data_IF_465584880885
#
_entry.id   IF_465584880885
#
_cell.length_a   1.000
_cell.length_b   1.000
_cell.length_c   1.000
_cell.angle_alpha   90.00
_cell.angle_beta   90.00
_cell.angle_gamma   90.00
#
_symmetry.space_group_name_H-M   'P 1'
#
loop_
_entity.id
_entity.type
_entity.pdbx_description
1 polymer ?
#
# COMPACT_ATOMS: atom_id res chain seq x y z
N UNK A 1 -15.64 -11.53 -20.58
CA UNK A 1 -14.45 -12.70 -21.41
C UNK A 1 -13.68 -11.97 -21.84
N UNK A 2 -12.53 -12.26 -21.33
CA UNK A 2 -11.17 -11.75 -21.72
C UNK A 2 -10.30 -12.20 -22.54
N UNK A 3 -10.07 -11.68 -23.71
CA UNK A 3 -9.70 -12.34 -24.89
C UNK A 3 -7.99 -12.24 -24.76
N UNK A 4 -8.06 -13.67 -24.45
CA UNK A 4 -6.50 -14.52 -24.88
C UNK A 4 -6.16 -14.70 -26.65
N UNK A 5 -5.65 -14.06 -27.25
CA UNK A 5 -5.04 -14.62 -28.58
C UNK A 5 -3.40 -15.33 -27.81
N UNK A 6 -3.97 -16.56 -28.26
CA UNK A 6 -2.85 -17.93 -28.62
C UNK A 6 -2.94 -18.86 -29.57
N UNK A 7 -1.82 -18.69 -29.98
CA UNK A 7 -1.99 -19.20 -31.87
C UNK A 7 -0.37 -19.94 -31.57
N UNK A 8 -0.09 -21.33 -32.61
CA UNK A 8 0.40 -22.46 -31.68
C UNK A 8 1.71 -23.08 -32.09
N UNK A 9 1.79 -24.05 -31.11
CA UNK A 9 3.04 -25.74 -31.68
C UNK A 9 4.15 -25.25 -31.86
N UNK A 10 5.47 -25.59 -31.30
CA UNK A 10 5.82 -27.06 -31.25
C UNK A 10 7.08 -27.02 -30.17
N UNK A 11 7.47 -28.39 -29.83
CA UNK A 11 8.03 -28.79 -28.91
C UNK A 11 9.76 -28.71 -29.40
N UNK A 12 10.87 -28.50 -28.17
CA UNK A 12 11.81 -29.13 -28.11
C UNK A 12 12.47 -28.74 -26.64
N UNK A 13 13.04 -29.68 -26.25
CA UNK A 13 14.17 -29.58 -25.16
C UNK A 13 15.04 -28.75 -25.53
N UNK A 14 15.82 -27.57 -25.06
CA UNK A 14 17.14 -26.83 -24.89
C UNK A 14 17.28 -26.05 -24.10
N UNK A 15 17.88 -26.34 -23.26
CA UNK A 15 18.07 -24.76 -22.21
C UNK A 15 19.30 -24.02 -22.80
N UNK A 16 18.77 -23.03 -23.46
CA UNK A 16 19.76 -21.47 -24.10
C UNK A 16 19.06 -20.38 -22.83
N UNK A 17 20.40 -20.44 -21.84
CA UNK A 17 20.64 -19.32 -21.60
C UNK A 17 20.82 -18.41 -22.38
N UNK A 18 19.81 -17.47 -22.19
CA UNK A 18 19.96 -15.92 -23.33
C UNK A 18 19.53 -14.67 -21.38
N UNK A 19 20.08 -14.23 -21.33
CA UNK A 19 20.36 -13.06 -20.08
C UNK A 19 19.07 -12.05 -21.28
N UNK A 20 17.81 -12.67 -20.00
CA UNK A 20 17.10 -11.07 -20.59
C UNK A 20 16.32 -10.96 -19.24
N UNK A 21 16.42 -9.50 -19.11
CA UNK A 21 15.65 -8.65 -17.38
C UNK A 21 14.47 -9.47 -17.63
N UNK A 22 13.98 -9.69 -16.44
CA UNK A 22 12.67 -10.15 -16.21
C UNK A 22 11.70 -9.31 -16.10
N UNK A 23 10.75 -9.15 -17.38
CA UNK A 23 9.65 -8.14 -17.92
C UNK A 23 8.97 -7.50 -16.58
N UNK A 24 9.18 -6.18 -16.11
CA UNK A 24 8.88 -5.51 -15.33
C UNK A 24 7.35 -4.86 -15.70
N UNK A 25 6.31 -5.44 -15.58
CA UNK A 25 5.13 -4.90 -15.88
C UNK A 25 4.25 -4.11 -14.88
N UNK A 26 4.15 -2.74 -15.73
CA UNK A 26 3.24 -1.22 -15.10
C UNK A 26 1.68 -1.59 -15.38
N UNK A 27 1.12 -1.57 -14.23
CA UNK A 27 0.16 -1.75 -13.98
C UNK A 27 -0.79 -0.25 -13.69
N UNK A 28 -1.91 -0.29 -14.46
CA UNK A 28 -2.94 1.09 -14.43
C UNK A 28 -4.30 0.30 -14.22
N UNK A 29 -5.37 1.63 -13.65
CA UNK A 29 -6.92 1.29 -13.48
C UNK A 29 -7.00 2.69 -14.26
N UNK A 30 -8.22 2.67 -15.00
CA UNK A 30 -8.93 3.81 -15.49
C UNK A 30 -10.26 3.75 -14.65
N UNK A 31 -10.14 5.32 -14.10
CA UNK A 31 -10.98 5.52 -12.62
C UNK A 31 -12.82 6.16 -13.62
N UNK A 32 -12.65 6.77 -14.81
CA UNK A 32 -13.77 6.86 -15.83
C UNK A 32 -14.13 6.19 -16.79
N UNK A 33 -14.65 5.99 -17.33
CA UNK A 33 -15.29 5.92 -18.92
C UNK A 33 -14.40 6.94 -19.64
N UNK A 34 -13.96 8.05 -19.31
CA UNK A 34 -13.19 8.74 -20.12
C UNK A 34 -11.59 8.70 -19.82
N UNK A 35 -11.20 7.83 -19.54
CA UNK A 35 -10.04 7.92 -19.23
C UNK A 35 -9.08 6.72 -20.53
N UNK A 36 -8.03 7.20 -20.81
CA UNK A 36 -7.25 6.67 -22.13
C UNK A 36 -6.26 5.72 -21.46
N UNK A 37 -5.83 4.79 -22.13
CA UNK A 37 -5.07 3.52 -21.87
C UNK A 37 -3.68 4.10 -22.19
N UNK A 38 -2.64 4.36 -20.79
CA UNK A 38 -1.31 4.43 -21.60
C UNK A 38 -0.97 3.60 -22.79
N UNK A 39 -0.07 4.58 -24.07
CA UNK A 39 0.08 3.70 -25.44
C UNK A 39 1.66 4.13 -25.25
N UNK A 40 2.44 3.33 -25.65
CA UNK A 40 3.61 2.68 -26.38
C UNK A 40 3.80 3.38 -28.02
N UNK A 41 4.59 4.50 -27.97
CA UNK A 41 5.17 5.34 -29.59
C UNK A 41 5.51 4.61 -30.49
N UNK A 42 6.22 3.66 -29.60
CA UNK A 42 7.01 2.49 -30.70
C UNK A 42 7.14 1.57 -29.50
N UNK A 43 7.77 0.52 -30.47
CA UNK A 43 8.51 -0.69 -29.77
C UNK A 43 9.82 -0.24 -28.70
N UNK A 44 10.32 0.64 -29.11
CA UNK A 44 11.77 1.04 -28.38
C UNK A 44 11.38 2.50 -27.73
N UNK A 45 10.26 2.65 -27.20
CA UNK A 45 9.98 4.27 -27.02
C UNK A 45 10.28 3.84 -25.27
N UNK A 46 10.92 5.10 -24.37
CA UNK A 46 11.15 4.83 -23.52
C UNK A 46 10.41 4.70 -21.99
N UNK A 47 9.01 5.30 -22.82
CA UNK A 47 8.02 5.80 -21.62
C UNK A 47 6.38 5.16 -22.66
N UNK A 48 5.64 5.48 -22.01
CA UNK A 48 3.84 5.32 -22.37
C UNK A 48 3.68 7.06 -22.85
N UNK A 49 2.88 7.15 -23.63
CA UNK A 49 1.75 8.71 -23.82
C UNK A 49 0.96 8.83 -22.91
N UNK A 50 0.94 9.61 -22.31
CA UNK A 50 -0.48 9.78 -21.35
C UNK A 50 -1.50 10.86 -21.96
N UNK A 51 -2.51 10.38 -21.98
CA UNK A 51 -3.73 11.23 -22.37
C UNK A 51 -4.57 11.99 -21.49
N UNK A 52 -4.96 13.41 -21.60
CA UNK A 52 -6.10 13.86 -20.60
C UNK A 52 -7.24 13.20 -20.99
N UNK A 53 -8.09 12.99 -19.42
CA UNK A 53 -9.89 12.15 -20.21
C UNK A 53 -10.68 13.69 -20.00
N UNK A 54 -10.10 14.59 -20.19
CA UNK A 54 -11.40 15.66 -20.73
C UNK A 54 -10.44 17.27 -21.42
N UNK A 55 -11.00 17.83 -22.27
CA UNK A 55 -10.72 19.26 -22.95
C UNK A 55 -10.49 19.90 -22.11
N UNK A 56 -8.95 20.53 -21.76
CA UNK A 56 -8.71 21.76 -21.11
C UNK A 56 -8.07 23.18 -22.51
N UNK A 57 -7.82 24.46 -21.56
CA UNK A 57 -7.57 25.59 -22.02
C UNK A 57 -6.82 25.87 -20.97
N UNK A 58 -5.48 26.39 -21.49
CA UNK A 58 -4.52 26.64 -20.77
C UNK A 58 -4.11 27.83 -21.06
N UNK A 59 -4.07 28.51 -19.95
CA UNK A 59 -4.33 30.35 -20.02
C UNK A 59 -2.30 30.37 -20.68
N UNK A 60 -2.16 31.27 -21.87
CA UNK A 60 -0.72 31.70 -21.71
C UNK A 60 -0.42 31.96 -20.78
N UNK A 61 0.92 31.64 -20.49
CA UNK A 61 1.65 32.05 -19.59
C UNK A 61 1.06 31.49 -18.03
N UNK A 62 0.29 30.70 -18.16
CA UNK A 62 -0.48 30.07 -17.02
C UNK A 62 0.03 28.34 -16.79
N UNK A 63 -1.22 27.35 -16.03
CA UNK A 63 -0.78 26.61 -15.80
C UNK A 63 -2.17 25.84 -15.43
N UNK A 64 -2.87 24.57 -15.41
CA UNK A 64 -3.43 24.00 -15.53
C UNK A 64 -3.42 22.39 -14.91
N UNK A 65 -4.13 21.70 -13.63
CA UNK A 65 -4.13 20.65 -13.69
C UNK A 65 -5.10 19.81 -14.38
N UNK A 66 -4.05 18.96 -15.48
CA UNK A 66 -5.05 18.01 -16.35
C UNK A 66 -5.25 16.94 -15.54
N UNK A 67 -6.10 16.23 -15.53
CA UNK A 67 -6.35 15.00 -15.40
C UNK A 67 -6.64 13.47 -16.28
N UNK A 68 -6.22 12.73 -15.95
CA UNK A 68 -6.12 11.42 -16.25
C UNK A 68 -6.80 10.66 -16.59
N UNK A 69 -7.32 10.48 -15.29
CA UNK A 69 -8.43 9.45 -14.53
C UNK A 69 -7.75 8.15 -14.64
N UNK A 70 -6.40 8.49 -15.11
CA UNK A 70 -5.58 7.25 -14.57
C UNK A 70 -5.34 6.68 -12.97
N UNK A 71 -4.88 5.48 -12.53
CA UNK A 71 -4.29 5.16 -11.42
C UNK A 71 -3.26 4.15 -11.86
N UNK A 72 -1.78 4.80 -11.62
CA UNK A 72 -0.77 3.85 -11.99
C UNK A 72 -0.18 3.05 -10.87
N UNK A 73 -0.04 1.70 -11.07
CA UNK A 73 1.43 1.06 -9.60
C UNK A 73 2.20 0.79 -10.74
N UNK A 74 3.54 2.12 -9.83
CA UNK A 74 4.70 1.56 -10.78
C UNK A 74 5.68 0.61 -10.45
N UNK A 75 6.27 -0.68 -11.03
CA UNK A 75 6.90 -1.56 -10.87
C UNK A 75 8.52 -1.49 -10.16
N UNK A 76 7.99 -2.56 -9.10
CA UNK A 76 8.91 -2.26 -7.94
C UNK A 76 10.37 -2.12 -8.09
N UNK A 77 10.98 -0.88 -7.65
CA UNK A 77 12.34 -0.43 -7.72
C UNK A 77 12.78 1.06 -8.41
N UNK A 78 11.17 1.26 -9.41
CA UNK A 78 11.46 2.15 -9.90
C UNK A 78 10.48 3.38 -9.07
N UNK A 79 10.29 4.37 -10.00
CA UNK A 79 9.69 5.56 -9.59
C UNK A 79 8.73 5.97 -11.00
N UNK A 80 7.55 6.59 -10.94
CA UNK A 80 7.32 7.31 -12.20
C UNK A 80 7.61 8.41 -12.53
N UNK A 81 8.08 8.50 -13.91
CA UNK A 81 7.97 9.64 -14.36
C UNK A 81 7.15 10.44 -15.20
N UNK A 82 6.34 11.36 -15.13
CA UNK A 82 5.61 12.16 -16.15
C UNK A 82 6.64 12.86 -16.87
N UNK A 83 7.31 13.19 -17.85
CA UNK A 83 8.00 13.98 -18.23
C UNK A 83 7.26 14.36 -20.10
N UNK A 84 7.12 15.64 -20.45
CA UNK A 84 6.68 16.70 -21.78
C UNK A 84 7.45 15.55 -22.74
N UNK A 85 6.17 14.82 -23.61
CA UNK A 85 6.55 15.39 -25.29
C UNK A 85 7.46 16.30 -26.05
N UNK A 86 8.70 16.11 -26.48
CA UNK A 86 9.38 16.84 -27.26
C UNK A 86 8.36 17.99 -28.25
N UNK A 87 7.73 16.94 -28.81
CA UNK A 87 6.85 17.75 -30.27
C UNK A 87 5.53 18.81 -29.18
N UNK A 88 5.10 18.59 -27.95
CA UNK A 88 4.44 19.27 -27.87
C UNK A 88 5.03 20.40 -26.90
N UNK A 89 6.14 19.88 -26.07
CA UNK A 89 7.28 21.25 -25.42
C UNK A 89 7.35 21.89 -26.92
N UNK A 90 7.95 21.69 -27.89
CA UNK A 90 8.22 22.40 -28.70
C UNK A 90 7.39 23.46 -29.82
N UNK A 91 6.30 22.44 -29.91
CA UNK A 91 5.68 23.11 -30.93
C UNK A 91 4.48 24.31 -30.33
N UNK A 92 4.30 23.68 -28.93
CA UNK A 92 3.46 24.64 -28.49
C UNK A 92 3.39 25.12 -26.65
N UNK A 93 5.18 24.68 -26.62
CA UNK A 93 5.54 25.58 -25.11
C UNK A 93 4.86 24.83 -24.30
N UNK A 94 4.07 23.67 -24.02
CA UNK A 94 3.73 22.85 -22.89
C UNK A 94 4.52 22.10 -22.52
N UNK A 95 4.96 22.21 -20.90
CA UNK A 95 5.49 21.64 -20.17
C UNK A 95 4.38 20.99 -19.13
N UNK A 96 5.28 19.63 -18.27
CA UNK A 96 5.22 19.30 -17.14
C UNK A 96 5.38 19.27 -15.53
N UNK A 97 5.46 20.30 -14.62
CA UNK A 97 5.56 20.99 -13.57
C UNK A 97 5.60 19.65 -12.51
N UNK A 98 4.96 19.12 -12.46
CA UNK A 98 5.15 18.11 -11.33
C UNK A 98 4.61 16.72 -12.25
N UNK A 99 6.00 15.72 -11.74
CA UNK A 99 5.90 14.31 -12.72
C UNK A 99 6.73 13.17 -12.11
N UNK A 100 6.28 13.39 -10.29
CA UNK A 100 6.97 11.80 -10.16
C UNK A 100 6.04 11.10 -9.77
N UNK A 101 6.20 10.00 -9.95
CA UNK A 101 4.95 9.00 -8.65
C UNK A 101 6.10 8.18 -8.04
N UNK A 102 6.35 8.29 -6.64
CA UNK A 102 6.88 7.82 -5.76
C UNK A 102 5.94 6.54 -4.88
N UNK A 103 6.49 5.40 -4.33
CA UNK A 103 5.55 4.82 -3.73
C UNK A 103 6.07 4.76 -2.22
N UNK A 104 6.98 5.45 -2.18
CA UNK A 104 7.34 6.22 -0.91
C UNK A 104 6.05 6.78 0.41
N UNK A 105 6.70 7.13 1.89
CA UNK A 105 5.29 7.97 3.00
C UNK A 105 4.27 6.76 2.78
N UNK A 106 4.26 5.56 3.42
CA UNK A 106 3.85 4.74 3.71
C UNK A 106 2.45 5.35 4.97
N UNK A 107 3.25 5.96 6.15
CA UNK A 107 2.11 6.75 7.10
C UNK A 107 1.14 7.84 5.98
N UNK A 108 1.57 8.15 4.97
CA UNK A 108 1.07 9.78 4.40
C UNK A 108 -0.13 8.82 3.80
N UNK A 109 -0.08 7.67 2.65
CA UNK A 109 -0.48 6.98 2.04
C UNK A 109 -1.78 6.06 2.79
N UNK A 110 -0.93 5.69 4.02
CA UNK A 110 -2.65 5.19 4.63
C UNK A 110 -3.30 6.49 5.39
N UNK A 111 -2.91 7.46 5.49
CA UNK A 111 -3.46 8.89 6.09
C UNK A 111 -4.66 8.95 5.10
N UNK A 112 -4.47 9.34 3.59
CA UNK A 112 -4.86 9.47 2.30
C UNK A 112 -5.92 8.04 2.32
N UNK A 113 -5.84 7.00 2.27
CA UNK A 113 -6.59 6.16 2.34
C UNK A 113 -8.02 6.57 3.77
N UNK A 114 -7.61 7.00 4.51
CA UNK A 114 -8.61 6.97 5.95
C UNK A 114 -8.97 8.07 5.35
N UNK A 115 -8.75 9.51 4.96
CA UNK A 115 -9.14 10.72 4.32
C UNK A 115 -10.38 10.40 3.46
N UNK A 116 -9.91 9.44 2.39
CA UNK A 116 -10.68 8.81 1.18
C UNK A 116 -11.92 8.01 1.52
N UNK A 117 -11.66 7.24 2.90
CA UNK A 117 -12.97 6.76 3.64
C UNK A 117 -13.93 7.72 4.02
N UNK A 118 -13.33 8.68 5.10
CA UNK A 118 -14.00 9.58 5.33
C UNK A 118 -15.14 10.44 4.51
N UNK A 119 -14.49 10.44 3.74
CA UNK A 119 -15.25 11.55 2.45
C UNK A 119 -16.03 10.50 1.69
N UNK A 120 -15.95 9.80 1.28
CA UNK A 120 -16.75 9.49 0.54
C UNK A 120 -17.65 8.06 1.49
N UNK A 121 -17.30 7.37 1.91
CA UNK A 121 -18.32 6.52 3.17
C UNK A 121 -17.71 6.45 4.28
N UNK A 122 -18.40 8.09 5.41
CA UNK A 122 -18.06 8.43 6.94
C UNK A 122 -18.68 7.45 7.47
N UNK A 123 -19.54 6.52 6.96
CA UNK A 123 -20.34 5.58 8.20
C UNK A 123 -19.24 4.38 8.19
N UNK A 124 -18.06 4.46 7.75
CA UNK A 124 -17.43 3.01 7.86
C UNK A 124 -15.99 3.05 8.13
N UNK A 125 -15.95 4.67 8.21
CA UNK A 125 -13.95 5.22 9.14
C UNK A 125 -13.95 4.37 10.30
N UNK A 126 -15.42 4.59 11.56
CA UNK A 126 -15.56 3.90 13.10
C UNK A 126 -14.53 2.37 12.39
N UNK A 127 -15.10 1.45 11.76
CA UNK A 127 -14.07 0.24 11.00
C UNK A 127 -13.55 0.52 11.11
N UNK A 128 -11.94 1.68 10.35
CA UNK A 128 -10.74 1.74 9.91
C UNK A 128 -9.93 2.00 11.39
N UNK A 129 -8.62 1.28 11.14
CA UNK A 129 -7.75 1.23 12.03
C UNK A 129 -6.36 1.36 11.51
N UNK A 130 -5.77 1.95 11.50
CA UNK A 130 -4.43 2.62 11.56
C UNK A 130 -3.52 1.14 12.24
N UNK A 131 -2.39 0.57 11.17
CA UNK A 131 -1.33 0.13 12.01
C UNK A 131 -0.21 0.67 11.88
N UNK A 132 0.13 0.84 13.22
CA UNK A 132 2.02 1.16 12.60
C UNK A 132 2.33 -0.27 13.48
N UNK A 133 3.84 -0.75 12.98
CA UNK A 133 4.45 -1.70 12.81
C UNK A 133 6.14 -1.27 12.97
N UNK A 134 6.34 -1.81 14.29
CA UNK A 134 7.78 -1.69 14.68
C UNK A 134 8.35 -2.02 15.80
N UNK A 135 9.54 -2.10 16.38
CA UNK A 135 10.22 -2.28 17.56
C UNK A 135 10.56 -1.51 17.89
N UNK A 136 11.54 -1.67 19.29
CA UNK A 136 12.82 -0.77 19.76
C UNK A 136 13.86 -0.15 19.50
N UNK A 137 14.24 -1.53 18.07
CA UNK A 137 15.51 -1.61 17.09
C UNK A 137 15.07 -0.85 15.93
N UNK A 138 13.76 -0.42 16.00
CA UNK A 138 13.46 -0.15 14.26
C UNK A 138 13.93 -1.24 13.58
N UNK A 139 14.00 -2.45 13.64
CA UNK A 139 13.98 -3.50 12.81
C UNK A 139 12.83 -4.81 12.59
N UNK A 140 12.29 -4.25 11.86
CA UNK A 140 10.82 -5.55 11.71
C UNK A 140 10.81 -6.18 10.36
N UNK A 141 11.13 -7.53 10.20
CA UNK A 141 11.51 -8.48 9.25
C UNK A 141 9.99 -8.61 8.87
N UNK A 142 9.28 -7.82 7.63
CA UNK A 142 7.96 -8.85 7.29
C UNK A 142 7.92 -8.88 5.91
N UNK A 143 7.40 -10.24 5.42
CA UNK A 143 7.45 -11.27 4.49
C UNK A 143 6.46 -10.82 3.33
N UNK A 144 6.51 -10.85 2.30
CA UNK A 144 5.58 -10.26 1.25
C UNK A 144 5.18 -9.26 0.60
N UNK A 145 6.76 -8.44 0.63
CA UNK A 145 6.59 -7.01 0.49
C UNK A 145 7.59 -6.89 -0.29
N UNK A 146 6.51 -5.83 -1.56
CA UNK A 146 7.17 -5.59 -2.78
C UNK A 146 8.79 -4.99 -3.17
N UNK A 147 9.16 -4.61 -1.85
CA UNK A 147 10.67 -4.55 -1.82
C UNK A 147 11.57 -5.60 -1.62
N UNK A 148 10.98 -6.86 -1.33
CA UNK A 148 12.00 -8.47 -1.15
C UNK A 148 12.58 -8.38 -2.28
N UNK A 149 13.16 -8.58 -2.85
CA UNK A 149 14.54 -9.38 -3.90
C UNK A 149 14.04 -11.00 -3.88
N UNK A 150 13.88 -11.76 -2.83
CA UNK A 150 13.72 -13.38 -2.51
C UNK A 150 12.63 -13.91 -2.96
N UNK A 151 12.11 -14.99 -2.96
CA UNK A 151 11.34 -15.97 -3.02
C UNK A 151 9.96 -15.11 -1.94
N UNK A 152 10.81 -15.30 -0.98
CA UNK A 152 9.71 -15.03 0.40
C UNK A 152 9.63 -13.67 0.03
N UNK A 153 10.34 -12.86 -0.27
CA UNK A 153 9.64 -11.16 -0.81
C UNK A 153 10.11 -10.56 0.56
N UNK A 154 10.63 -11.07 1.85
CA UNK A 154 11.41 -10.75 2.88
C UNK A 154 12.05 -8.96 2.74
N UNK A 155 11.30 -7.92 4.01
CA UNK A 155 12.23 -6.51 3.70
C UNK A 155 12.26 -6.46 5.30
N UNK A 156 13.46 -5.89 5.58
CA UNK A 156 13.24 -5.63 7.12
C UNK A 156 13.09 -3.80 7.49
N UNK A 157 12.15 -3.41 8.12
CA UNK A 157 11.71 -2.34 7.93
C UNK A 157 12.44 -1.57 9.08
N UNK A 158 12.12 -0.26 9.46
CA UNK A 158 12.27 0.66 10.46
C UNK A 158 11.28 0.66 11.23
N UNK A 159 9.89 1.08 10.06
CA UNK A 159 8.59 0.86 10.36
C UNK A 159 8.19 0.59 9.05
N UNK A 160 6.75 0.02 9.36
CA UNK A 160 5.71 0.00 8.11
C UNK A 160 4.63 0.60 8.84
N UNK A 161 3.46 0.66 8.07
CA UNK A 161 2.07 1.49 7.87
C UNK A 161 0.98 0.58 7.19
N UNK A 162 -0.18 0.10 7.89
CA UNK A 162 -0.97 -0.12 6.99
C UNK A 162 -2.39 -0.02 7.57
N UNK A 163 -3.36 -0.45 6.94
CA UNK A 163 -5.16 0.24 7.06
C UNK A 163 -5.79 -1.74 7.66
N UNK A 164 -6.10 -1.68 8.59
CA UNK A 164 -7.07 -2.17 9.00
C UNK A 164 -8.40 -2.11 8.64
N UNK A 165 -9.34 -2.94 7.62
CA UNK A 165 -10.77 -2.36 7.99
C UNK A 165 -11.64 -3.64 8.47
N UNK A 166 -12.06 -3.64 9.29
CA UNK A 166 -12.70 -4.62 10.36
C UNK A 166 -14.23 -4.36 10.73
N UNK A 167 -15.09 -3.77 10.03
CA UNK A 167 -16.64 -4.11 10.15
C UNK A 167 -17.52 -5.42 10.86
N UNK A 168 -16.99 -6.52 10.78
CA UNK A 168 -17.32 -7.01 11.06
C UNK A 168 -16.05 -8.80 11.89
N UNK A 169 -16.64 -9.89 11.32
CA UNK A 169 -15.70 -10.73 11.82
C UNK A 169 -14.75 -11.15 10.56
N UNK A 170 -15.02 -10.49 9.51
CA UNK A 170 -13.99 -10.50 8.32
C UNK A 170 -13.23 -9.03 7.66
N UNK A 171 -12.41 -8.84 9.01
CA UNK A 171 -11.24 -8.14 8.81
C UNK A 171 -10.21 -8.02 7.89
N UNK A 172 -10.07 -6.99 6.84
CA UNK A 172 -9.04 -7.11 5.55
C UNK A 172 -8.17 -5.92 5.94
N UNK A 173 -6.86 -6.15 5.21
CA UNK A 173 -5.67 -5.48 5.67
C UNK A 173 -5.56 -4.77 3.82
N UNK A 174 -5.04 -3.37 4.23
CA UNK A 174 -4.83 -2.91 2.75
C UNK A 174 -3.12 -1.96 2.94
N UNK A 175 -2.54 -3.25 2.23
CA UNK A 175 -1.41 -2.91 2.49
C UNK A 175 -0.58 -2.15 1.32
N UNK A 176 -0.59 -1.07 0.66
CA UNK A 176 0.01 -1.06 -1.02
C UNK A 176 1.44 -1.47 -0.77
N UNK A 177 2.28 -2.34 -0.13
CA UNK A 177 3.73 -2.93 -0.66
C UNK A 177 3.94 -4.12 0.03
N UNK A 178 2.26 -4.66 -0.24
CA UNK A 178 2.30 -5.78 0.19
C UNK A 178 2.07 -6.61 -1.45
N UNK A 179 3.08 -7.68 -1.81
CA UNK A 179 2.97 -8.52 -3.10
C UNK A 179 1.60 -9.54 -2.80
N UNK A 180 0.38 -9.36 -1.73
CA UNK A 180 -0.59 -10.10 -1.32
C UNK A 180 -1.66 -9.44 -2.29
N UNK A 181 -3.03 -10.02 -2.63
CA UNK A 181 -3.99 -9.02 -3.30
C UNK A 181 -4.97 -8.22 -2.22
N UNK A 182 -4.88 -7.11 -2.87
CA UNK A 182 -4.93 -5.41 -2.14
C UNK A 182 -6.87 -5.79 -2.53
N UNK A 183 -7.48 -5.25 -1.57
CA UNK A 183 -7.56 -5.81 0.12
C UNK A 183 -6.89 -7.55 0.20
N UNK A 184 -6.27 -7.65 1.30
CA UNK A 184 -5.94 -9.15 1.96
C UNK A 184 -6.73 -9.40 3.17
N UNK A 185 -6.95 -10.37 3.31
CA UNK A 185 -8.00 -10.79 4.32
C UNK A 185 -6.84 -10.83 5.76
N UNK A 186 -7.02 -10.52 6.82
CA UNK A 186 -6.28 -10.24 7.91
C UNK A 186 -5.80 -11.60 8.19
N UNK A 187 -6.37 -13.00 8.43
CA UNK A 187 -6.01 -13.97 8.47
C UNK A 187 -4.74 -14.39 7.79
N UNK A 188 -4.45 -14.40 6.25
CA UNK A 188 -3.83 -14.70 5.23
C UNK A 188 -2.74 -13.57 5.47
N UNK A 189 -3.21 -12.36 5.42
CA UNK A 189 -2.05 -11.02 5.73
C UNK A 189 -1.13 -11.77 7.28
N UNK A 190 -1.30 -11.76 7.87
CA UNK A 190 -0.88 -12.30 9.46
C UNK A 190 -0.24 -13.45 9.06
N UNK A 191 -0.56 -14.48 8.49
CA UNK A 191 -0.25 -15.65 8.38
C UNK A 191 1.31 -15.65 7.17
N UNK A 192 1.06 -14.89 6.22
CA UNK A 192 2.28 -14.56 5.39
C UNK A 192 3.38 -13.48 5.74
N UNK A 193 2.61 -12.59 5.89
CA UNK A 193 3.55 -10.96 5.83
C UNK A 193 4.09 -11.09 7.28
N UNK A 194 3.40 -10.81 8.29
CA UNK A 194 3.77 -11.34 10.05
C UNK A 194 4.38 -12.80 10.15
N UNK A 195 4.09 -13.68 9.67
CA UNK A 195 4.37 -15.54 10.61
C UNK A 195 4.78 -14.68 11.67
N UNK A 196 4.87 -16.49 12.37
CA UNK A 196 5.08 -16.52 13.85
C UNK A 196 6.45 -15.42 14.23
N UNK A 197 6.63 -15.01 15.55
CA UNK A 197 7.20 -14.29 16.35
C UNK A 197 8.20 -15.23 17.28
N UNK A 198 7.90 -16.53 17.08
CA UNK A 198 8.84 -17.78 17.63
C UNK A 198 10.22 -18.10 17.01
N UNK A 199 10.03 -18.21 15.45
CA UNK A 199 10.98 -18.00 14.76
C UNK A 199 12.41 -17.36 14.90
N UNK A 200 11.87 -16.20 15.44
CA UNK A 200 12.63 -14.94 15.51
C UNK A 200 13.48 -14.36 17.05
N UNK A 201 14.55 -14.10 16.84
CA UNK A 201 15.35 -13.11 17.69
C UNK A 201 14.32 -12.41 18.36
N UNK A 202 14.25 -12.01 19.89
CA UNK A 202 13.40 -11.03 20.29
C UNK A 202 13.62 -9.83 19.62
N UNK A 203 14.81 -9.60 19.71
CA UNK A 203 14.84 -8.08 18.99
C UNK A 203 14.22 -7.70 18.24
N UNK A 204 13.99 -8.80 16.93
CA UNK A 204 13.09 -8.73 16.26
C UNK A 204 11.42 -8.82 16.10
N UNK A 205 11.01 -9.14 17.46
CA UNK A 205 9.88 -8.87 17.65
C UNK A 205 8.88 -7.70 16.98
N UNK A 206 8.13 -8.14 16.48
CA UNK A 206 7.27 -7.06 15.98
C UNK A 206 6.14 -6.85 17.29
N UNK A 207 6.10 -5.31 16.76
CA UNK A 207 4.77 -4.68 17.77
C UNK A 207 4.01 -4.10 17.26
N UNK A 208 2.80 -3.48 17.44
CA UNK A 208 1.59 -3.19 16.80
C UNK A 208 1.09 -2.04 17.39
N UNK A 209 1.39 -1.01 17.06
CA UNK A 209 0.23 0.13 17.46
C UNK A 209 -0.83 0.60 16.53
N UNK A 210 -2.02 0.04 17.22
CA UNK A 210 -3.32 0.12 16.10
C UNK A 210 -4.08 1.78 16.96
N UNK A 211 -4.23 2.29 16.07
CA UNK A 211 -4.81 3.91 15.80
C UNK A 211 -5.79 4.05 15.27
N UNK A 212 -7.60 4.42 16.13
CA UNK A 212 -8.78 4.42 15.54
C UNK A 212 -8.21 5.75 13.90
N UNK A 213 -9.02 4.86 12.60
CA UNK A 213 -8.63 6.25 11.61
C UNK A 213 -9.17 7.45 11.85
N UNK A 214 -10.07 7.71 12.54
CA UNK A 214 -10.76 9.02 13.25
C UNK A 214 -9.73 10.35 13.86
N UNK A 215 -9.11 9.08 14.94
CA UNK A 215 -7.88 9.79 15.57
C UNK A 215 -6.88 9.88 15.12
N UNK A 216 -6.56 9.01 13.56
CA UNK A 216 -5.33 9.37 12.97
C UNK A 216 -5.21 10.63 12.17
N UNK A 217 -6.44 10.76 11.38
CA UNK A 217 -6.93 11.55 10.83
C UNK A 217 -6.73 12.91 11.53
N UNK A 218 -7.33 13.68 12.63
CA UNK A 218 -7.10 14.32 13.65
C UNK A 218 -6.15 15.01 14.20
N UNK A 219 -4.97 13.47 14.32
CA UNK A 219 -4.16 14.15 14.85
C UNK A 219 -2.59 13.68 14.72
N UNK A 220 -2.53 12.93 13.33
CA UNK A 220 -1.35 12.93 12.74
C UNK A 220 -0.77 14.00 11.65
N UNK A 221 0.21 14.76 12.48
CA UNK A 221 1.63 15.27 11.38
C UNK A 221 2.32 14.45 11.04
N UNK A 222 3.40 14.72 10.18
CA UNK A 222 4.58 14.93 9.52
C UNK A 222 5.35 15.96 8.88
N UNK A 223 6.20 16.73 9.42
CA UNK A 223 7.31 17.49 8.51
C UNK A 223 7.68 16.65 7.49
N UNK A 224 8.01 15.41 6.93
CA UNK A 224 9.02 14.70 6.56
C UNK A 224 10.27 15.04 6.88
N UNK A 225 10.78 15.56 7.74
CA UNK A 225 12.10 15.23 7.90
C UNK A 225 12.97 14.47 7.98
N UNK A 226 12.01 13.06 8.42
CA UNK A 226 12.76 11.43 8.56
C UNK A 226 13.10 11.15 7.13
N UNK A 227 12.62 11.85 6.27
CA UNK A 227 13.09 11.71 4.88
C UNK A 227 13.80 12.54 4.14
N UNK A 228 14.78 13.04 4.70
CA UNK A 228 15.99 14.28 4.51
C UNK A 228 17.23 13.82 4.92
N UNK A 229 18.28 13.56 4.47
CA UNK A 229 20.15 13.49 4.82
C UNK A 229 20.04 14.65 5.27
N UNK A 230 21.14 14.24 6.13
CA UNK A 230 21.94 15.72 7.27
C UNK A 230 22.27 16.79 5.97
N UNK A 231 22.54 16.44 4.88
CA UNK A 231 22.69 17.69 3.97
C UNK A 231 21.17 18.43 3.51
N UNK A 232 20.09 18.28 3.68
CA UNK A 232 18.84 18.39 3.35
C UNK A 232 18.89 18.03 2.46
N UNK A 233 19.12 17.00 1.61
CA UNK A 233 18.55 16.37 0.20
C UNK A 233 17.63 15.25 0.55
N UNK A 234 16.67 15.37 -0.19
CA UNK A 234 15.64 14.20 -0.04
C UNK A 234 16.13 12.68 -0.30
N UNK A 235 15.76 11.96 0.83
CA UNK A 235 16.06 10.42 0.32
C UNK A 235 15.35 9.54 -0.40
N UNK A 236 13.88 10.41 -0.59
CA UNK A 236 12.71 9.78 -1.69
C UNK A 236 11.90 11.53 -2.09
N UNK A 237 11.87 11.59 -3.03
CA UNK A 237 11.00 12.69 -3.57
C UNK A 237 9.81 12.83 -2.70
N UNK A 238 9.40 13.99 -1.92
CA UNK A 238 8.54 14.24 -1.06
C UNK A 238 6.60 13.73 -2.20
N UNK A 239 5.83 13.64 -1.47
CA UNK A 239 4.89 13.78 -2.31
C UNK A 239 4.03 15.45 -2.40
N UNK A 240 3.55 15.34 -3.57
CA UNK A 240 3.16 16.89 -4.25
C UNK A 240 2.28 17.76 -3.36
N UNK A 241 1.81 17.81 -2.70
CA UNK A 241 0.86 17.75 -1.71
C UNK A 241 1.46 18.05 -0.55
N UNK A 242 1.22 19.31 0.54
CA UNK A 242 1.69 19.77 1.49
C UNK A 242 1.78 18.95 2.27
N UNK A 243 3.05 19.19 3.64
CA UNK A 243 2.95 17.80 4.71
C UNK A 243 1.80 17.88 5.64
N UNK A 244 1.63 17.24 6.00
CA UNK A 244 0.49 16.26 6.72
C UNK A 244 0.65 17.38 8.20
N UNK A 245 -0.19 18.00 8.35
CA UNK A 245 -0.09 19.01 9.81
C UNK A 245 -1.49 18.69 10.42
N UNK A 246 -1.49 19.12 11.85
CA UNK A 246 -2.70 20.03 12.66
C UNK A 246 -2.35 21.59 12.72
N UNK A 247 -3.64 21.72 13.32
CA UNK A 247 -3.13 23.81 14.11
C UNK A 247 -2.31 23.89 14.79
N UNK A 248 -1.77 22.66 15.85
CA UNK A 248 -1.00 22.88 16.96
C UNK A 248 0.23 21.99 16.91
N UNK A 249 0.02 20.65 15.90
CA UNK A 249 1.36 20.15 15.88
C UNK A 249 1.98 20.11 14.11
N UNK A 250 3.21 20.02 14.00
CA UNK A 250 4.31 19.56 12.98
C UNK A 250 4.65 18.48 12.28
N UNK A 251 4.80 17.85 13.47
CA UNK A 251 5.74 16.46 13.45
C UNK A 251 5.50 15.70 14.41
N UNK A 252 4.62 14.78 14.42
CA UNK A 252 4.61 13.89 15.75
C UNK A 252 4.73 12.32 15.05
N UNK A 253 5.90 11.93 14.07
CA UNK A 253 5.81 10.90 13.45
C UNK A 253 6.22 9.46 14.25
N UNK A 254 7.22 10.36 14.97
CA UNK A 254 7.79 9.42 15.99
C UNK A 254 7.29 8.81 17.34
N UNK A 255 6.05 9.20 17.60
CA UNK A 255 5.11 8.72 19.05
C UNK A 255 3.83 7.59 18.05
N UNK A 256 4.14 7.47 16.62
CA UNK A 256 3.15 6.25 16.14
C UNK A 256 4.09 5.49 15.64
N UNK A 257 5.65 5.62 15.86
CA UNK A 257 6.50 4.32 15.38
C UNK A 257 7.03 3.98 16.71
N UNK A 258 6.42 4.91 17.79
CA UNK A 258 7.69 4.68 19.13
C UNK A 258 6.28 3.40 19.80
N UNK A 259 6.88 2.01 20.07
CA UNK A 259 6.17 0.42 20.57
C UNK A 259 6.64 0.64 22.13
N UNK A 260 6.25 1.65 22.83
CA UNK A 260 6.58 1.91 24.22
C UNK A 260 4.95 1.72 25.19
N UNK A 261 4.65 0.78 25.50
CA UNK A 261 3.06 0.86 26.46
C UNK A 261 2.67 1.89 26.89
N UNK A 262 1.50 2.52 27.10
CA UNK A 262 1.28 3.34 27.23
C UNK A 262 1.64 4.89 26.89
N UNK A 263 2.34 5.10 26.17
CA UNK A 263 2.74 6.46 25.48
C UNK A 263 1.69 6.27 23.80
N UNK A 264 2.00 7.61 23.41
CA UNK A 264 1.46 8.10 22.41
C UNK A 264 -0.03 7.70 21.94
N UNK A 265 -0.71 8.18 20.61
CA UNK A 265 -2.11 8.31 20.16
C UNK A 265 -2.44 6.05 20.44
N UNK A 266 -3.20 5.63 20.21
CA UNK A 266 -3.26 4.36 20.04
C UNK A 266 -3.04 3.48 21.32
N UNK A 267 -3.15 2.11 21.16
CA UNK A 267 -2.66 0.45 21.80
C UNK A 267 -1.82 -0.10 20.86
N UNK A 268 -0.90 -0.13 21.86
CA UNK A 268 0.22 -1.18 21.60
C UNK A 268 0.21 -2.48 21.54
N UNK A 269 0.09 -3.26 20.69
CA UNK A 269 0.17 -4.82 21.10
C UNK A 269 0.98 -5.68 20.49
N UNK A 270 0.93 -6.83 21.17
CA UNK A 270 1.88 -7.76 20.18
C UNK A 270 1.40 -8.54 19.01
N UNK A 271 2.00 -8.86 18.57
CA UNK A 271 1.51 -10.19 17.47
C UNK A 271 0.33 -11.13 17.81
N UNK A 272 0.52 -11.65 18.75
CA UNK A 272 -0.54 -12.60 19.59
C UNK A 272 -2.25 -11.75 19.76
N UNK A 273 -1.93 -10.78 20.30
CA UNK A 273 -2.90 -9.80 20.84
C UNK A 273 -3.22 -9.23 19.46
N UNK A 274 -2.97 -8.43 18.65
CA UNK A 274 -3.41 -7.94 17.34
C UNK A 274 -4.08 -9.73 16.67
N UNK A 275 -3.88 -10.25 16.71
CA UNK A 275 -4.33 -11.43 15.60
C UNK A 275 -5.55 -12.41 16.72
N UNK A 276 -5.46 -12.22 17.92
CA UNK A 276 -6.59 -11.98 18.72
C UNK A 276 -7.93 -11.33 19.01
N UNK A 277 -7.59 -10.27 18.53
CA UNK A 277 -8.44 -8.87 17.96
C UNK A 277 -9.67 -8.70 16.68
N UNK A 278 -8.40 -9.38 16.06
CA UNK A 278 -8.70 -9.26 14.22
C UNK A 278 -9.08 -10.48 13.72
N UNK A 279 -8.40 -11.96 14.27
CA UNK A 279 -8.74 -13.05 13.73
C UNK A 279 -10.02 -14.20 14.49
N UNK A 280 -10.81 -14.28 14.46
CA UNK A 280 -11.91 -15.00 15.28
C UNK A 280 -12.35 -16.20 14.62
N UNK A 281 -11.99 -17.67 14.53
CA UNK A 281 -11.95 -18.45 14.03
C UNK A 281 -13.28 -19.09 14.19
N UNK A 282 -14.47 -19.20 12.86
CA UNK A 282 -15.84 -19.72 12.85
C UNK A 282 -16.32 -20.69 14.30
N UNK A 283 -16.73 -20.36 15.28
CA UNK A 283 -17.41 -20.92 16.32
C UNK A 283 -18.55 -21.28 15.93
N UNK A 284 -18.60 -22.23 14.78
CA UNK A 284 -20.09 -22.45 14.38
C UNK A 284 -19.49 -24.07 13.89
N UNK A 285 -19.61 -25.16 14.68
CA UNK A 285 -19.18 -26.60 14.62
C UNK A 285 -19.57 -27.73 15.58
N UNK A 286 -20.20 -26.58 16.30
CA UNK A 286 -20.47 -28.26 17.56
C UNK A 286 -21.51 -29.06 16.47
N UNK A 287 -21.14 -30.43 16.52
CA UNK A 287 -21.77 -31.40 16.07
C UNK A 287 -22.76 -31.25 16.98
N UNK A 288 -24.42 -32.31 16.59
CA UNK A 288 -25.14 -32.28 17.28
C UNK A 288 -24.97 -33.42 18.06
N UNK A 289 -24.73 -33.24 19.60
CA UNK A 289 -24.64 -34.19 20.62
C UNK A 289 -25.38 -35.65 20.25
N UNK A 290 -24.64 -36.86 20.09
CA UNK A 290 -25.94 -37.93 20.11
C UNK A 290 -26.95 -37.94 21.15
N UNK A 291 -27.93 -38.31 20.30
CA UNK A 291 -28.87 -38.73 21.21
C UNK A 291 -28.65 -39.61 22.53
N UNK A 292 -29.13 -39.28 24.28
CA UNK A 292 -28.77 -40.09 25.25
C UNK A 292 -29.96 -41.49 24.64
N UNK A 293 -29.62 -42.86 25.03
CA UNK A 293 -30.42 -43.52 24.95
C UNK A 293 -31.45 -43.29 26.08
N UNK A 294 -32.65 -43.49 25.78
CA UNK A 294 -33.76 -43.43 26.61
C UNK A 294 -33.82 -44.58 27.22
N UNK A 295 -33.68 -44.65 28.66
CA UNK A 295 -33.81 -46.23 29.09
C UNK A 295 -35.33 -46.76 29.25
N UNK A 296 -35.54 -47.49 28.47
CA UNK A 296 -36.61 -48.61 28.42
C UNK A 296 -37.07 -48.73 29.66
N UNK A 297 -38.15 -48.62 29.77
CA UNK A 297 -38.65 -48.74 30.97
C UNK A 297 -39.45 -49.83 30.80
N UNK A 298 -39.10 -51.37 31.63
CA UNK A 298 -39.91 -52.54 31.79
C UNK A 298 -39.23 -53.53 32.43
#
# INVERSE_FOLDING_TARGET
MPFYITSPQMTSYACRILYGVRGTVLKFAKLSDKAFAPVKGSEYAAGYDLRSAYKYIIPAHGKELIKTDLQIEVPFGTYGRIAPRSGLAWKSHLDVGAGVIDADYREENVWKLCQDVATRHPSELQHCHVVFVSNPRRSVPLWRQRSGKDEDKLVVWDYHAILIYAPDERAVVYDLESCLPFPTHFWKYATETFRSDEALRPEYHRRFRLVPASVYLQQFASNRHHMKRKDGTWIKTPPDYPPISTPTCKDNLDSFINMEPGTGLGVVMSLKQLVNRFYRPNVNTQAPTPPQPQATAT
#
